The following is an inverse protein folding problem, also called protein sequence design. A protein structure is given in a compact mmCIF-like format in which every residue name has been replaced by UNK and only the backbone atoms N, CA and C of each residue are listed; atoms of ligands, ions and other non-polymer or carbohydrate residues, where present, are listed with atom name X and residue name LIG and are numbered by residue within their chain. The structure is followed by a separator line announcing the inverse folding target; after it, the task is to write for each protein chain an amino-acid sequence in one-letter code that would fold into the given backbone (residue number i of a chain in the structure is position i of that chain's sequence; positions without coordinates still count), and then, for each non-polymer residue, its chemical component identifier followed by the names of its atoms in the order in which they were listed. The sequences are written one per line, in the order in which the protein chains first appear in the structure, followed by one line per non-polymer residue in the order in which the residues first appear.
data_IF_226417512556
#
_entry.id   IF_226417512556
#
_cell.length_a   1.000
_cell.length_b   1.000
_cell.length_c   1.000
_cell.angle_alpha   90.00
_cell.angle_beta   90.00
_cell.angle_gamma   90.00
#
_symmetry.space_group_name_H-M   'P 1'
#
loop_
_entity.id
_entity.type
_entity.pdbx_description
1 polymer ?
#
# COMPACT_ATOMS: atom_id res chain seq x y z
N UNK A 1 -15.63 3.47 2.96
CA UNK A 1 -15.94 4.73 1.56
C UNK A 1 -15.95 5.80 2.84
N UNK A 2 -15.37 7.07 2.53
CA UNK A 2 -15.32 8.25 3.44
C UNK A 2 -17.06 8.70 2.88
N UNK A 3 -16.95 9.27 3.92
CA UNK A 3 -18.62 9.54 4.14
C UNK A 3 -18.48 10.98 3.83
N UNK A 4 -19.61 11.48 2.77
CA UNK A 4 -19.37 12.68 1.83
C UNK A 4 -19.52 14.00 3.26
N UNK A 5 -20.68 14.04 4.21
CA UNK A 5 -20.75 14.89 5.44
C UNK A 5 -19.64 14.64 6.10
N UNK A 6 -18.60 13.90 6.07
CA UNK A 6 -17.21 14.14 7.18
C UNK A 6 -15.83 15.16 6.08
N UNK A 7 -16.41 15.14 4.71
CA UNK A 7 -15.35 15.28 3.40
C UNK A 7 -14.98 17.03 4.61
N UNK A 8 -13.67 16.90 4.46
CA UNK A 8 -13.08 18.05 5.01
C UNK A 8 -13.44 19.54 4.04
N UNK A 9 -13.41 20.79 4.65
CA UNK A 9 -13.79 21.81 3.36
C UNK A 9 -12.09 22.57 2.69
N UNK A 10 -11.44 21.05 2.33
CA UNK A 10 -10.41 21.79 1.59
C UNK A 10 -10.46 21.65 0.48
N UNK A 11 -10.01 22.43 -0.74
CA UNK A 11 -9.88 22.18 -2.07
C UNK A 11 -8.70 21.23 -2.57
N UNK A 12 -9.56 19.96 -3.38
CA UNK A 12 -8.78 18.67 -3.24
C UNK A 12 -7.83 19.15 -4.10
N UNK A 13 -6.58 18.80 -4.10
CA UNK A 13 -5.25 18.42 -4.75
C UNK A 13 -5.22 17.23 -6.24
N UNK A 14 -5.20 17.47 -7.27
CA UNK A 14 -4.87 16.72 -8.37
C UNK A 14 -3.22 16.41 -8.46
N UNK A 15 -3.36 14.72 -8.52
CA UNK A 15 -1.92 14.46 -8.07
C UNK A 15 -1.65 14.12 -9.99
N UNK A 16 -1.23 14.47 -10.63
CA UNK A 16 -0.43 14.77 -11.80
C UNK A 16 0.93 13.72 -11.77
N UNK A 17 1.07 12.92 -12.67
CA UNK A 17 2.28 11.85 -12.86
C UNK A 17 2.24 10.98 -13.93
N UNK A 18 3.74 10.84 -14.37
CA UNK A 18 4.01 9.97 -15.42
C UNK A 18 4.11 8.63 -15.04
N UNK A 19 3.89 8.27 -16.48
CA UNK A 19 3.96 6.78 -16.19
C UNK A 19 5.31 6.22 -15.93
N UNK A 20 5.40 5.20 -14.56
CA UNK A 20 6.07 4.74 -13.57
C UNK A 20 6.95 5.67 -12.96
N UNK A 21 6.10 6.43 -12.34
CA UNK A 21 6.07 7.34 -11.02
C UNK A 21 5.62 7.20 -10.12
N UNK A 22 6.36 7.46 -8.89
CA UNK A 22 6.28 6.34 -7.28
C UNK A 22 5.30 7.80 -6.39
N UNK A 23 4.53 7.43 -6.20
CA UNK A 23 3.49 8.07 -5.19
C UNK A 23 3.68 7.49 -3.76
N UNK A 24 4.44 8.08 -2.42
CA UNK A 24 4.31 8.16 -1.96
C UNK A 24 2.85 8.24 -0.30
N UNK A 25 1.79 7.86 -0.14
CA UNK A 25 0.84 8.60 0.55
C UNK A 25 1.18 7.77 1.90
N UNK A 26 0.52 8.88 2.81
CA UNK A 26 0.29 8.04 4.41
C UNK A 26 -1.31 7.88 4.52
N UNK A 27 -1.21 6.41 5.16
CA UNK A 27 -2.57 5.74 4.78
C UNK A 27 -3.80 6.77 5.44
N UNK A 28 -3.28 7.56 6.31
CA UNK A 28 -4.39 8.92 7.17
C UNK A 28 -4.99 10.11 5.41
N UNK A 29 -4.34 9.76 4.75
CA UNK A 29 -4.45 10.72 3.55
C UNK A 29 -5.79 10.54 3.01
N UNK A 30 -7.24 11.53 2.83
CA UNK A 30 -7.60 10.98 2.34
C UNK A 30 -7.48 11.35 0.85
N UNK A 31 -8.13 10.19 0.13
CA UNK A 31 -8.01 10.22 -1.54
C UNK A 31 -8.86 9.50 -2.17
N UNK A 32 -9.24 9.98 -3.75
CA UNK A 32 -10.09 8.83 -4.34
C UNK A 32 -9.57 9.29 -5.80
N UNK A 33 -9.91 8.09 -6.65
CA UNK A 33 -9.90 8.82 -8.22
C UNK A 33 -11.27 9.24 -8.95
N UNK A 34 -10.80 10.01 -10.06
CA UNK A 34 -11.88 10.48 -10.85
C UNK A 34 -12.28 9.57 -11.55
N UNK A 35 -13.54 9.22 -12.25
CA UNK A 35 -13.85 8.41 -13.04
C UNK A 35 -13.05 8.41 -14.41
N UNK A 36 -12.29 7.13 -14.84
CA UNK A 36 -11.60 7.74 -16.11
C UNK A 36 -12.86 7.78 -17.48
N UNK A 37 -12.58 8.99 -17.96
CA UNK A 37 -13.18 9.56 -19.31
C UNK A 37 -12.50 9.35 -20.92
N UNK A 38 -11.28 8.44 -20.76
CA UNK A 38 -10.63 8.39 -21.69
C UNK A 38 -10.84 7.37 -22.04
N UNK A 39 -10.14 7.09 -24.15
CA UNK A 39 -10.30 5.74 -24.05
C UNK A 39 -9.14 4.56 -23.74
N UNK A 40 -8.04 4.94 -23.03
CA UNK A 40 -6.96 4.50 -22.33
C UNK A 40 -7.37 3.90 -21.23
N UNK A 41 -7.16 2.67 -20.82
CA UNK A 41 -6.70 2.04 -19.85
C UNK A 41 -5.59 2.71 -18.68
N UNK A 42 -6.13 3.03 -17.15
CA UNK A 42 -4.99 3.51 -16.20
C UNK A 42 -5.37 2.45 -15.56
N UNK A 43 -3.88 1.51 -15.52
CA UNK A 43 -3.49 0.97 -14.22
C UNK A 43 -2.58 1.51 -12.84
N UNK A 44 -2.79 0.45 -11.80
CA UNK A 44 -1.70 1.42 -11.06
C UNK A 44 -1.12 0.10 -10.25
N UNK A 45 0.07 -0.12 -9.13
CA UNK A 45 0.35 -1.15 -8.72
C UNK A 45 0.85 -0.27 -7.42
N UNK A 46 -0.56 -1.23 -6.16
CA UNK A 46 -0.51 -0.17 -4.67
C UNK A 46 0.50 -0.78 -3.61
N UNK A 47 1.44 -1.20 -3.24
CA UNK A 47 2.68 -1.34 -2.15
C UNK A 47 1.60 -1.06 -1.32
N UNK A 48 2.35 -1.50 0.13
CA UNK A 48 2.11 -0.83 1.25
C UNK A 48 3.00 -1.62 2.46
N UNK A 49 3.63 -0.41 2.93
CA UNK A 49 4.93 -0.65 3.54
C UNK A 49 3.92 -1.10 5.03
N UNK A 50 4.84 -1.58 5.55
CA UNK A 50 4.39 -1.12 7.61
C UNK A 50 5.67 -2.05 8.51
N UNK A 51 5.66 -1.78 9.71
CA UNK A 51 6.73 -2.13 10.83
C UNK A 51 6.67 -3.73 10.54
N UNK A 52 7.64 -4.46 10.60
CA UNK A 52 7.36 -6.08 10.61
C UNK A 52 7.08 -6.62 11.93
N UNK A 53 5.95 -7.36 11.87
CA UNK A 53 5.25 -8.01 13.46
C UNK A 53 3.70 -7.28 13.50
N UNK A 54 3.50 -6.62 12.70
CA UNK A 54 2.43 -5.38 13.01
C UNK A 54 1.27 -6.27 12.53
N UNK A 55 -0.19 -5.94 12.96
CA UNK A 55 -1.20 -6.93 12.38
C UNK A 55 -1.73 -6.00 11.39
N UNK A 56 -1.92 -6.33 10.49
CA UNK A 56 -2.43 -5.87 9.26
C UNK A 56 -3.58 -5.45 8.82
N UNK A 57 -4.47 -6.41 9.21
CA UNK A 57 -5.85 -6.50 9.32
C UNK A 57 -6.49 -7.30 8.36
N UNK A 58 -5.21 -7.36 7.62
CA UNK A 58 -5.21 -7.81 6.28
C UNK A 58 -4.48 -9.53 5.82
N UNK A 59 -5.35 -10.43 6.89
CA UNK A 59 -4.42 -11.70 7.31
C UNK A 59 -4.60 -12.81 5.97
N UNK A 60 -5.60 -12.07 4.70
CA UNK A 60 -5.82 -13.22 3.53
C UNK A 60 -4.70 -12.99 2.52
N UNK A 61 -4.24 -11.81 2.59
CA UNK A 61 -3.10 -11.65 1.61
C UNK A 61 -1.79 -11.47 1.89
N UNK A 62 -0.66 -11.84 1.31
CA UNK A 62 0.59 -12.43 1.29
C UNK A 62 1.30 -10.75 1.93
N UNK A 63 2.43 -11.25 2.99
CA UNK A 63 3.46 -9.94 3.09
C UNK A 63 4.88 -10.60 3.39
N UNK A 64 5.64 -9.81 3.54
CA UNK A 64 7.19 -10.32 3.47
C UNK A 64 7.72 -9.41 4.23
N UNK A 65 9.18 -9.37 4.22
CA UNK A 65 9.90 -8.72 4.99
C UNK A 65 11.11 -8.21 3.72
N UNK A 66 10.76 -6.89 3.45
CA UNK A 66 11.75 -6.24 2.34
C UNK A 66 12.52 -5.31 2.95
N UNK A 67 13.04 -5.04 4.16
CA UNK A 67 13.80 -4.45 4.72
C UNK A 67 13.81 -5.24 5.95
N UNK A 68 15.50 -5.24 6.53
CA UNK A 68 15.65 -5.36 8.17
C UNK A 68 17.05 -5.44 8.49
N UNK A 69 17.45 -4.54 9.57
CA UNK A 69 18.60 -4.08 9.89
C UNK A 69 19.15 -5.30 10.45
N UNK A 70 18.17 -6.04 11.63
CA UNK A 70 18.45 -6.96 12.61
C UNK A 70 18.93 -8.49 12.09
N UNK A 71 17.88 -8.67 11.08
CA UNK A 71 17.90 -10.15 10.42
C UNK A 71 17.78 -9.90 8.90
N UNK A 72 19.05 -9.47 8.13
CA UNK A 72 18.78 -9.27 6.83
C UNK A 72 18.64 -10.38 5.69
N UNK A 73 18.99 -11.78 6.71
CA UNK A 73 18.76 -12.83 5.78
C UNK A 73 17.26 -13.16 5.61
N UNK A 74 16.64 -12.36 6.61
CA UNK A 74 14.91 -12.48 6.19
C UNK A 74 14.41 -11.72 5.09
N UNK A 75 14.96 -11.44 4.28
CA UNK A 75 14.54 -10.41 2.91
C UNK A 75 14.31 -11.50 2.19
N UNK A 76 12.86 -11.29 1.23
CA UNK A 76 12.30 -11.59 0.34
C UNK A 76 12.59 -10.45 -0.47
N UNK A 77 13.82 -11.42 -1.79
CA UNK A 77 13.78 -10.55 -2.72
C UNK A 77 13.08 -10.85 -4.04
N UNK A 78 13.00 -12.22 -4.05
CA UNK A 78 12.06 -12.68 -4.59
C UNK A 78 10.86 -13.63 -4.29
N UNK A 79 9.76 -13.29 -4.81
CA UNK A 79 8.69 -13.30 -4.46
C UNK A 79 7.82 -14.94 -4.81
N UNK A 80 8.88 -15.75 -4.55
CA UNK A 80 8.34 -17.49 -5.05
C UNK A 80 6.69 -17.53 -4.05
N UNK A 81 6.28 -18.65 -4.69
CA UNK A 81 4.94 -19.30 -4.38
C UNK A 81 4.69 -19.53 -3.20
N UNK A 82 6.10 -19.37 -2.06
CA UNK A 82 5.53 -20.01 -0.73
C UNK A 82 6.08 -18.79 0.37
N UNK A 83 5.85 -17.69 0.04
CA UNK A 83 5.99 -16.43 1.17
C UNK A 83 4.96 -17.17 2.32
N UNK A 84 5.59 -18.06 3.54
CA UNK A 84 4.38 -18.67 4.46
C UNK A 84 4.48 -16.88 5.41
N UNK A 85 3.11 -16.97 5.75
CA UNK A 85 2.43 -15.67 6.63
C UNK A 85 3.83 -16.04 7.62
N UNK A 86 4.08 -14.61 8.14
CA UNK A 86 4.92 -14.49 8.95
C UNK A 86 4.27 -14.58 10.46
N UNK A 87 3.94 -15.97 11.33
CA UNK A 87 3.20 -16.06 12.48
C UNK A 87 3.61 -14.92 13.53
N UNK A 88 3.05 -14.25 13.87
CA UNK A 88 3.50 -13.17 15.19
C UNK A 88 4.32 -14.03 16.00
N UNK A 89 5.08 -12.89 16.30
CA UNK A 89 6.19 -13.65 17.46
C UNK A 89 5.40 -12.84 18.69
N UNK A 90 4.38 -13.80 18.94
CA UNK A 90 4.07 -13.83 20.16
C UNK A 90 4.97 -13.37 21.76
N UNK A 91 4.60 -12.50 22.54
CA UNK A 91 5.01 -12.29 23.97
C UNK A 91 3.95 -13.17 24.54
#
# INVERSE_FOLDING_TARGET
MVIPELMPDEVPIYLEYDRCDVILINPFVIHRSSPNKSDRCRWSLDLRYQTTGQNTGRTVHPDFVVRSRVAPDRLVIEPTKNVQHNKSIGN
#
